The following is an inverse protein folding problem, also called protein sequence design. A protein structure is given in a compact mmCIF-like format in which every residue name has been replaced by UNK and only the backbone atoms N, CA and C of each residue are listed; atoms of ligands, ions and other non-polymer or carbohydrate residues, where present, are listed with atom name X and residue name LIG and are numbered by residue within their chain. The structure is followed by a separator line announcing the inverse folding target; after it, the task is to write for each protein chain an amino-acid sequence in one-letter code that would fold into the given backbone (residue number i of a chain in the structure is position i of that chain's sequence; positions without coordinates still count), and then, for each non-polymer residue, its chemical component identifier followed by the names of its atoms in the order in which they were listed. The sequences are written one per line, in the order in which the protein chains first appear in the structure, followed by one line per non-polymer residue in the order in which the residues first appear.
data_IF_675174230851
#
_entry.id   IF_675174230851
#
_cell.length_a   1.000
_cell.length_b   1.000
_cell.length_c   1.000
_cell.angle_alpha   90.00
_cell.angle_beta   90.00
_cell.angle_gamma   90.00
#
_symmetry.space_group_name_H-M   'P 1'
#
loop_
_entity.id
_entity.type
_entity.pdbx_description
1 polymer ?
#
# COMPACT_ATOMS: atom_id res chain seq x y z
N UNK A 1 1.33 -6.60 -9.66
CA UNK A 1 1.64 -6.96 -8.42
C UNK A 1 0.97 -6.17 -7.36
N UNK A 2 0.00 -6.84 -6.70
CA UNK A 2 -1.35 -5.97 -6.24
C UNK A 2 -0.68 -5.26 -4.93
N UNK A 3 -0.83 -3.80 -4.64
CA UNK A 3 -0.67 -3.15 -3.42
C UNK A 3 -2.37 -2.51 -3.27
N UNK A 4 -1.95 -1.72 -1.86
CA UNK A 4 -3.13 -1.55 -1.42
C UNK A 4 -2.84 0.59 -1.15
N UNK A 5 -3.20 0.98 -1.84
CA UNK A 5 -3.14 2.31 -1.48
C UNK A 5 -3.39 3.34 -0.51
N UNK A 6 -2.85 3.97 0.64
CA UNK A 6 -3.69 4.52 1.39
C UNK A 6 -3.76 6.16 0.69
N UNK A 7 -5.03 6.53 0.41
CA UNK A 7 -5.18 7.53 -0.64
C UNK A 7 -5.11 8.87 0.53
N UNK A 8 -5.14 8.70 2.08
CA UNK A 8 -4.79 10.05 3.39
C UNK A 8 -3.02 10.00 2.98
N UNK A 9 -2.34 9.04 2.98
CA UNK A 9 -1.04 9.03 2.90
C UNK A 9 -0.04 8.88 2.11
N UNK A 10 -0.88 8.61 0.55
CA UNK A 10 -0.28 8.35 -0.64
C UNK A 10 0.83 7.15 -0.48
N UNK A 11 0.37 6.01 0.23
CA UNK A 11 1.45 5.12 0.80
C UNK A 11 0.64 3.61 0.22
N UNK A 12 1.48 3.25 -0.80
CA UNK A 12 1.42 1.78 -0.90
C UNK A 12 1.64 0.46 0.33
N UNK A 13 0.43 -0.75 0.15
CA UNK A 13 0.74 -1.19 1.17
C UNK A 13 0.68 -3.29 0.70
N UNK A 14 1.76 -3.70 1.37
CA UNK A 14 1.60 -4.82 0.51
C UNK A 14 0.26 -5.49 1.03
N UNK A 15 -0.86 -6.55 0.23
CA UNK A 15 -1.54 -6.97 1.24
C UNK A 15 -1.40 -8.63 1.75
N UNK A 16 -2.00 -9.01 2.61
CA UNK A 16 -1.95 -10.51 3.01
C UNK A 16 -3.09 -11.24 3.01
N UNK A 17 -3.02 -12.47 2.04
CA UNK A 17 -2.87 -13.11 1.04
C UNK A 17 -4.13 -13.91 0.76
N UNK A 18 -5.48 -13.21 1.58
CA UNK A 18 -6.87 -13.35 1.08
C UNK A 18 -7.90 -12.56 1.58
N UNK A 19 -7.23 -11.68 2.14
CA UNK A 19 -8.00 -10.04 2.54
C UNK A 19 -7.74 -8.75 1.74
N UNK A 20 -8.26 -8.46 0.60
CA UNK A 20 -7.72 -7.51 -0.19
C UNK A 20 -7.20 -6.25 1.02
N UNK A 21 -7.86 -6.07 2.14
CA UNK A 21 -7.82 -5.18 2.72
C UNK A 21 -6.99 -5.22 4.18
N UNK A 22 -6.48 -6.79 4.84
CA UNK A 22 -5.90 -6.59 5.26
C UNK A 22 -4.23 -6.55 5.01
N UNK A 23 -3.81 -5.58 5.31
CA UNK A 23 -1.78 -5.53 4.84
C UNK A 23 -1.14 -5.85 6.16
N UNK A 24 0.29 -6.65 5.13
CA UNK A 24 1.27 -6.99 6.49
C UNK A 24 1.64 -6.15 7.48
N UNK A 25 1.33 -5.36 7.21
CA UNK A 25 1.86 -4.14 7.94
C UNK A 25 0.92 -3.68 9.23
N UNK A 26 -0.48 -4.17 9.29
CA UNK A 26 -1.52 -3.53 9.59
C UNK A 26 -1.90 -2.24 9.74
N UNK A 27 -1.27 -0.99 9.26
CA UNK A 27 -1.64 0.14 9.19
C UNK A 27 -2.84 0.76 8.66
N UNK A 28 -2.96 -0.39 7.50
CA UNK A 28 -4.44 -0.21 6.80
C UNK A 28 -5.89 -0.45 8.01
N UNK A 29 -5.25 -1.14 8.90
CA UNK A 29 -6.57 -1.62 10.22
C UNK A 29 -7.47 -0.85 10.49
N UNK A 30 -6.80 0.53 10.48
CA UNK A 30 -8.30 1.46 11.49
C UNK A 30 -8.25 2.63 9.66
N UNK A 31 -7.97 2.46 8.60
CA UNK A 31 -8.11 2.92 7.67
C UNK A 31 -9.46 2.69 7.48
N UNK A 32 -10.50 3.62 6.67
CA UNK A 32 -11.36 3.21 6.10
C UNK A 32 -11.54 2.76 4.55
N UNK A 33 -12.36 1.57 4.31
CA UNK A 33 -12.61 1.36 2.90
C UNK A 33 -12.75 2.31 1.54
N UNK A 34 -13.55 3.61 2.12
CA UNK A 34 -13.16 4.54 1.14
C UNK A 34 -11.96 5.42 0.93
N UNK A 35 -11.24 5.14 1.96
CA UNK A 35 -9.79 6.17 1.59
C UNK A 35 -8.45 4.56 1.42
N UNK A 36 -8.89 3.58 1.21
CA UNK A 36 -8.16 2.85 0.39
C UNK A 36 -8.30 1.99 -1.14
N UNK A 37 -7.48 2.15 -1.83
CA UNK A 37 -7.91 1.72 -3.18
C UNK A 37 -6.72 0.43 -3.75
N UNK A 38 -7.05 -0.29 -4.12
CA UNK A 38 -6.46 -1.96 -4.58
C UNK A 38 -6.26 -1.26 -6.06
N UNK A 39 -4.44 -0.80 -6.02
CA UNK A 39 -3.92 -1.01 -7.11
C UNK A 39 -2.83 -1.49 -7.32
N UNK A 40 -2.37 -1.32 -8.73
CA UNK A 40 -1.29 -2.49 -9.00
C UNK A 40 -0.33 -1.28 -8.83
N UNK A 41 0.97 -1.84 -7.79
CA UNK A 41 1.95 -1.58 -6.96
C UNK A 41 3.01 -0.77 -8.16
N UNK A 42 2.89 -1.21 -9.43
CA UNK A 42 4.27 -1.15 -10.61
C UNK A 42 3.28 0.03 -10.77
N UNK A 43 1.91 0.68 -10.93
CA UNK A 43 1.44 1.97 -10.96
C UNK A 43 1.11 2.81 -10.27
N UNK A 44 1.24 2.62 -9.03
CA UNK A 44 0.84 3.14 -7.85
C UNK A 44 2.13 4.20 -7.43
N UNK A 45 3.25 3.48 -7.60
CA UNK A 45 4.67 3.99 -7.59
C UNK A 45 5.38 4.67 -9.15
N UNK A 46 5.02 4.40 -9.79
CA UNK A 46 5.47 5.22 -11.20
C UNK A 46 4.50 5.82 -12.18
N UNK A 47 3.66 5.89 -11.83
CA UNK A 47 2.57 6.74 -12.36
C UNK A 47 1.66 7.86 -10.65
N UNK A 48 1.42 7.47 -10.32
CA UNK A 48 0.92 7.84 -8.95
C UNK A 48 1.53 8.62 -7.95
N UNK A 49 2.53 8.64 -8.05
CA UNK A 49 3.87 9.01 -7.31
C UNK A 49 3.84 9.00 -5.81
N UNK A 50 2.84 7.63 -5.74
CA UNK A 50 2.57 7.22 -4.44
C UNK A 50 4.15 6.14 -3.88
N UNK A 51 4.51 6.44 -2.34
CA UNK A 51 5.71 5.64 -1.96
C UNK A 51 4.94 4.08 -1.28
N UNK A 52 5.75 3.43 -1.03
CA UNK A 52 6.39 2.05 -0.97
C UNK A 52 6.00 2.25 0.88
N UNK A 53 5.11 1.30 1.77
CA UNK A 53 5.47 1.42 2.88
C UNK A 53 6.64 0.89 3.43
N UNK A 54 7.59 0.97 4.23
CA UNK A 54 8.90 0.83 4.59
C UNK A 54 9.13 -0.69 5.56
N UNK A 55 7.88 -0.85 6.17
CA UNK A 55 6.90 -2.08 6.86
C UNK A 55 6.96 -3.32 5.62
N UNK A 56 5.82 -2.81 5.09
CA UNK A 56 5.85 -3.73 3.80
C UNK A 56 6.74 -4.38 3.24
N UNK A 57 7.83 -3.31 2.00
CA UNK A 57 8.31 -3.03 1.51
C UNK A 57 9.43 -2.86 1.78
N UNK A 58 10.22 -3.78 2.39
CA UNK A 58 11.50 -4.09 2.99
C UNK A 58 13.11 -3.11 1.98
N UNK A 59 12.20 -2.84 0.87
CA UNK A 59 13.14 -2.74 0.10
C UNK A 59 12.73 -0.93 -0.70
N UNK A 60 11.89 -0.16 0.56
CA UNK A 60 11.89 0.70 0.10
C UNK A 60 12.83 1.61 1.00
N UNK A 61 14.21 1.31 0.82
CA UNK A 61 15.18 1.86 1.48
C UNK A 61 15.61 3.35 0.13
N UNK A 62 15.72 3.96 0.20
CA UNK A 62 16.37 5.21 -0.68
C UNK A 62 18.02 5.52 -0.06
N UNK A 63 18.48 5.17 -1.01
CA UNK A 63 19.64 6.18 -0.46
C UNK A 63 20.01 7.57 -1.18
#
# INVERSE_FOLDING_TARGET
MRGVLNEQTETVHKPTDHAHRLTACGALFHVSEKATSVVDLADAVDDGGASRCGRCFDDAGGY
#
